data_IF_219895974674
#
_entry.id   IF_219895974674
#
_cell.length_a   1.000
_cell.length_b   1.000
_cell.length_c   1.000
_cell.angle_alpha   90.00
_cell.angle_beta   90.00
_cell.angle_gamma   90.00
#
_symmetry.space_group_name_H-M   'P 1'
#
loop_
_entity.id
_entity.type
_entity.pdbx_description
1 polymer ?
#
# COMPACT_ATOMS: atom_id res chain seq x y z
N UNK A 1 16.10 21.32 37.28
CA UNK A 1 16.53 19.92 36.09
C UNK A 1 15.74 19.57 35.73
N UNK A 2 15.23 20.50 34.70
CA UNK A 2 14.29 20.13 33.28
C UNK A 2 14.60 18.96 32.40
N UNK A 3 14.08 17.71 32.77
CA UNK A 3 14.15 16.90 32.22
C UNK A 3 13.40 17.12 30.66
N UNK A 4 14.27 17.19 29.58
CA UNK A 4 13.49 17.13 28.61
C UNK A 4 13.32 15.80 27.74
N UNK A 5 12.34 15.46 28.09
CA UNK A 5 11.71 14.05 27.42
C UNK A 5 11.89 13.54 25.81
N UNK A 6 13.14 13.45 25.51
CA UNK A 6 13.55 13.06 24.26
C UNK A 6 12.55 12.40 23.69
N UNK A 7 11.97 12.65 22.55
CA UNK A 7 10.72 12.11 21.50
C UNK A 7 11.08 10.48 21.14
N UNK A 8 10.66 9.47 21.43
CA UNK A 8 10.94 8.53 21.26
C UNK A 8 11.72 8.13 19.63
N UNK A 9 12.63 7.11 19.20
CA UNK A 9 13.18 7.13 18.09
C UNK A 9 12.18 7.00 17.41
N UNK A 10 11.13 6.28 17.11
CA UNK A 10 10.09 5.98 16.14
C UNK A 10 9.51 6.89 16.06
N UNK A 11 9.21 8.07 16.96
CA UNK A 11 8.31 9.22 15.90
C UNK A 11 9.40 10.11 14.98
N UNK A 12 10.50 9.87 15.33
CA UNK A 12 11.52 10.49 14.33
C UNK A 12 11.58 9.80 13.22
N UNK A 13 11.48 8.07 12.95
CA UNK A 13 11.84 7.41 11.86
C UNK A 13 10.42 7.38 11.28
N UNK A 14 9.49 7.81 11.43
CA UNK A 14 7.92 8.61 11.41
C UNK A 14 7.74 9.43 10.17
N UNK A 15 8.71 10.69 10.84
CA UNK A 15 8.72 11.79 10.15
C UNK A 15 9.57 11.32 8.75
N UNK A 16 10.62 10.85 8.78
CA UNK A 16 11.17 10.38 7.50
C UNK A 16 10.32 9.24 6.96
N UNK A 17 9.49 8.53 7.25
CA UNK A 17 8.79 7.67 6.41
C UNK A 17 7.43 8.79 5.57
N UNK A 18 7.20 9.94 6.21
CA UNK A 18 6.25 10.82 5.50
C UNK A 18 6.83 11.41 4.28
N UNK A 19 8.55 11.74 4.70
CA UNK A 19 9.02 12.01 3.61
C UNK A 19 9.66 11.45 2.29
N UNK A 20 9.75 9.80 2.97
CA UNK A 20 9.62 9.07 1.84
C UNK A 20 8.62 8.76 1.08
N UNK A 21 7.71 8.46 1.82
CA UNK A 21 6.11 8.72 0.73
C UNK A 21 6.26 9.36 -0.07
N UNK A 22 6.12 11.01 0.44
CA UNK A 22 6.51 11.88 -0.57
C UNK A 22 7.42 11.91 -2.17
N UNK A 23 8.23 11.36 -1.59
CA UNK A 23 9.32 10.90 -2.69
C UNK A 23 9.07 9.96 -3.52
N UNK A 24 8.32 8.72 -2.67
CA UNK A 24 7.78 7.48 -3.42
C UNK A 24 6.44 8.03 -4.58
N UNK A 25 5.72 9.09 -3.99
CA UNK A 25 4.22 9.29 -4.89
C UNK A 25 5.09 9.83 -5.75
N UNK A 26 5.99 10.86 -5.16
CA UNK A 26 6.28 11.84 -6.71
C UNK A 26 6.89 11.10 -7.59
N UNK A 27 7.74 10.38 -7.77
CA UNK A 27 8.57 8.82 -8.36
C UNK A 27 7.24 8.23 -9.04
N UNK A 28 6.05 7.91 -8.41
CA UNK A 28 5.48 7.29 -9.09
C UNK A 28 4.19 7.71 -9.77
N UNK A 29 4.20 8.85 -10.02
CA UNK A 29 3.31 10.21 -10.78
C UNK A 29 3.88 9.72 -12.14
N UNK A 30 3.14 8.92 -13.09
CA UNK A 30 3.68 9.20 -14.84
C UNK A 30 3.71 10.56 -14.75
N UNK A 31 4.57 10.57 -16.00
CA UNK A 31 4.58 11.92 -16.98
C UNK A 31 3.62 11.70 -17.73
N UNK A 32 2.68 12.83 -17.62
CA UNK A 32 1.09 13.02 -18.71
C UNK A 32 0.66 11.62 -19.25
N UNK A 33 -0.46 11.24 -18.69
CA UNK A 33 -1.27 11.27 -19.72
C UNK A 33 -1.92 9.76 -19.39
N UNK A 34 -3.74 9.63 -18.43
CA UNK A 34 -4.36 8.77 -18.55
C UNK A 34 -4.54 8.23 -19.39
N UNK A 35 -4.33 6.69 -19.16
CA UNK A 35 -4.76 5.75 -20.30
C UNK A 35 -6.02 5.73 -19.43
N UNK A 36 -7.19 5.88 -20.14
CA UNK A 36 -8.28 4.94 -19.95
C UNK A 36 -8.20 3.40 -20.41
N UNK A 37 -8.11 2.71 -19.41
CA UNK A 37 -8.28 1.51 -19.61
C UNK A 37 -9.46 0.90 -20.18
N UNK A 38 -9.92 1.02 -21.22
CA UNK A 38 -11.66 0.41 -21.69
C UNK A 38 -12.28 -0.52 -20.69
N UNK A 39 -12.97 0.08 -20.18
CA UNK A 39 -14.34 -0.99 -19.79
C UNK A 39 -14.74 -1.73 -20.56
N UNK A 40 -14.53 -3.17 -20.75
CA UNK A 40 -15.00 -4.27 -21.17
C UNK A 40 -15.94 -4.63 -20.48
N UNK A 41 -17.41 -4.07 -21.15
CA UNK A 41 -18.62 -4.21 -21.16
C UNK A 41 -18.52 -5.71 -21.92
N UNK A 42 -18.48 -6.86 -21.26
CA UNK A 42 -19.28 -8.05 -21.98
C UNK A 42 -20.43 -8.52 -21.79
N UNK A 43 -21.29 -7.68 -23.13
CA UNK A 43 -22.59 -8.24 -23.57
C UNK A 43 -22.12 -9.57 -23.93
N UNK A 44 -23.40 -10.43 -23.38
CA UNK A 44 -23.63 -11.65 -23.94
C UNK A 44 -25.04 -11.11 -24.49
N UNK A 45 -24.72 -11.20 -26.05
CA UNK A 45 -25.90 -10.89 -27.03
C UNK A 45 -27.15 -12.08 -27.53
N UNK A 46 -27.97 -12.48 -26.82
CA UNK A 46 -29.05 -13.00 -27.47
C UNK A 46 -29.44 -12.46 -28.95
N UNK A 47 -29.36 -13.54 -30.17
CA UNK A 47 -29.47 -13.01 -31.09
C UNK A 47 -31.53 -12.26 -31.65
N UNK A 48 -31.47 -11.66 -31.56
CA UNK A 48 -33.31 -10.77 -31.22
C UNK A 48 -32.76 -9.51 -31.83
N UNK A 49 -33.81 -9.30 -33.22
CA UNK A 49 -33.62 -8.45 -33.77
C UNK A 49 -35.10 -7.06 -33.05
N UNK A 50 -34.34 -6.23 -32.51
CA UNK A 50 -35.25 -5.16 -32.21
C UNK A 50 -34.81 -3.97 -32.40
N UNK A 51 -35.48 -3.02 -32.76
CA UNK A 51 -35.29 -1.49 -33.14
C UNK A 51 -34.62 -1.25 -32.30
N UNK A 52 -33.56 -0.08 -32.36
CA UNK A 52 -32.72 0.46 -31.13
C UNK A 52 -33.61 1.65 -31.06
N UNK A 53 -34.53 1.76 -30.14
CA UNK A 53 -34.61 3.24 -29.26
C UNK A 53 -33.58 4.17 -28.75
N UNK A 54 -33.14 5.19 -29.67
CA UNK A 54 -32.39 5.89 -29.26
C UNK A 54 -33.14 6.76 -28.16
N UNK A 55 -32.57 6.11 -27.10
CA UNK A 55 -32.78 6.76 -25.85
C UNK A 55 -32.13 8.47 -25.76
N UNK A 56 -33.09 9.34 -26.14
CA UNK A 56 -32.69 10.31 -26.05
C UNK A 56 -32.46 11.05 -24.59
N UNK A 57 -31.10 11.53 -24.22
CA UNK A 57 -30.52 11.82 -23.12
C UNK A 57 -31.08 13.28 -22.42
N UNK A 58 -31.80 13.18 -21.31
CA UNK A 58 -32.24 14.11 -20.89
C UNK A 58 -31.69 15.29 -20.33
N UNK A 59 -31.68 16.13 -20.02
CA UNK A 59 -30.94 17.32 -19.33
C UNK A 59 -30.58 16.83 -18.44
N UNK A 60 -29.41 17.22 -18.27
CA UNK A 60 -28.40 16.59 -16.61
C UNK A 60 -29.23 16.86 -15.43
N UNK A 61 -28.91 16.36 -14.45
CA UNK A 61 -29.73 16.61 -13.05
C UNK A 61 -28.86 16.28 -12.27
N UNK A 62 -28.63 17.25 -11.08
CA UNK A 62 -27.60 17.17 -9.79
C UNK A 62 -27.87 16.11 -9.03
N UNK A 63 -28.57 15.53 -8.47
CA UNK A 63 -28.85 14.56 -7.97
C UNK A 63 -30.12 13.56 -8.18
N UNK A 64 -30.21 12.86 -7.70
CA UNK A 64 -31.28 11.49 -7.89
C UNK A 64 -32.50 11.50 -6.94
N UNK A 65 -33.90 12.03 -7.03
CA UNK A 65 -35.08 12.15 -6.68
C UNK A 65 -35.58 10.97 -6.04
N UNK A 66 -35.15 9.78 -6.30
CA UNK A 66 -34.89 8.41 -5.93
C UNK A 66 -33.97 7.66 -6.67
N UNK A 67 -32.98 7.20 -5.32
CA UNK A 67 -32.10 6.04 -5.66
C UNK A 67 -32.62 4.86 -4.60
N UNK A 68 -32.59 3.76 -5.55
CA UNK A 68 -32.94 2.69 -5.05
C UNK A 68 -31.34 1.38 -5.03
N UNK A 69 -31.72 0.26 -4.37
CA UNK A 69 -30.99 -1.31 -4.39
C UNK A 69 -32.01 -2.20 -4.60
N UNK A 70 -31.50 -3.03 -5.39
CA UNK A 70 -32.82 -4.16 -5.43
C UNK A 70 -34.33 -3.61 -5.32
N UNK A 71 -34.53 -2.47 -6.19
CA UNK A 71 -35.66 -1.67 -5.54
C UNK A 71 -35.95 -1.18 -4.48
N UNK A 72 -35.74 -1.25 -3.15
CA UNK A 72 -35.70 -0.70 -2.14
C UNK A 72 -34.80 0.15 -1.69
N UNK A 73 -35.48 1.31 -1.59
CA UNK A 73 -35.03 2.90 -1.00
C UNK A 73 -33.82 2.81 -0.62
N UNK A 74 -32.74 4.01 -0.64
CA UNK A 74 -31.44 4.13 -0.24
C UNK A 74 -31.46 4.23 1.07
N UNK A 75 -32.43 5.38 1.78
CA UNK A 75 -33.05 5.72 3.28
C UNK A 75 -33.08 4.11 3.71
N UNK A 76 -33.62 2.85 3.29
CA UNK A 76 -33.67 2.10 4.36
C UNK A 76 -32.29 1.01 4.16
N UNK A 77 -31.33 1.95 3.78
CA UNK A 77 -29.93 0.99 3.72
C UNK A 77 -29.10 1.83 5.22
N UNK A 78 -28.24 0.62 5.46
CA UNK A 78 -26.63 1.27 6.57
C UNK A 78 -25.71 0.53 5.78
N UNK A 79 -24.58 0.91 6.26
CA UNK A 79 -23.00 0.88 5.54
C UNK A 79 -22.47 -0.27 6.59
N UNK A 80 -22.25 -0.97 6.40
CA UNK A 80 -21.32 -2.04 6.91
C UNK A 80 -20.16 -2.56 6.52
N UNK A 81 -18.85 -1.99 7.43
CA UNK A 81 -17.58 -2.00 7.17
C UNK A 81 -17.04 -3.10 7.79
N UNK A 82 -15.85 -3.86 7.70
CA UNK A 82 -15.38 -5.15 8.21
C UNK A 82 -14.17 -4.30 9.25
N UNK A 83 -14.50 -5.32 10.13
CA UNK A 83 -13.43 -4.66 11.09
C UNK A 83 -11.82 -4.94 10.73
N UNK A 84 -10.98 -3.66 10.97
CA UNK A 84 -9.80 -4.53 10.09
C UNK A 84 -9.23 -5.02 11.51
N UNK A 85 -8.02 -6.23 11.61
CA UNK A 85 -7.20 -6.78 12.53
C UNK A 85 -6.18 -6.20 13.30
N UNK A 86 -6.11 -4.71 12.43
CA UNK A 86 -4.69 -3.66 12.62
C UNK A 86 -5.57 -3.08 13.67
N UNK A 87 -6.87 -3.23 14.25
CA UNK A 87 -7.52 -2.33 15.57
C UNK A 87 -7.43 -3.21 17.07
N UNK A 88 -7.21 -4.20 16.64
CA UNK A 88 -7.34 -5.46 17.55
C UNK A 88 -5.51 -5.07 17.78
N UNK A 89 -4.45 -4.88 16.99
CA UNK A 89 -3.60 -4.17 17.33
C UNK A 89 -2.81 -3.22 18.14
N UNK A 90 -3.76 -2.25 17.76
CA UNK A 90 -3.96 -1.11 18.40
C UNK A 90 -4.23 -0.91 19.97
N UNK A 91 -4.93 -1.85 20.39
CA UNK A 91 -5.25 -1.65 21.78
C UNK A 91 -4.30 -2.31 22.49
N UNK A 92 -3.71 -3.83 21.61
CA UNK A 92 -2.58 -3.97 22.24
C UNK A 92 -0.96 -3.55 23.07
N UNK A 93 -0.91 -2.21 22.15
CA UNK A 93 0.23 -1.25 22.13
C UNK A 93 -0.09 -0.86 23.58
N UNK A 94 0.99 -0.89 24.88
CA UNK A 94 1.41 -0.19 25.54
C UNK A 94 1.47 1.40 24.99
N UNK A 95 0.87 2.24 24.91
CA UNK A 95 1.58 3.83 24.52
C UNK A 95 1.97 4.09 23.17
N UNK A 96 1.46 3.31 22.21
CA UNK A 96 1.70 3.40 20.88
C UNK A 96 0.62 4.03 20.22
N UNK A 97 1.29 6.00 19.83
CA UNK A 97 0.36 6.46 18.47
C UNK A 97 1.46 5.81 17.39
N UNK A 98 0.48 5.07 16.59
CA UNK A 98 0.65 4.54 15.63
C UNK A 98 -0.09 5.64 14.77
N UNK A 99 0.72 5.92 13.79
CA UNK A 99 0.78 7.04 12.90
C UNK A 99 -0.57 7.47 11.94
N UNK A 100 -1.19 6.35 11.22
CA UNK A 100 -2.02 6.16 10.09
C UNK A 100 -3.13 5.72 11.43
N UNK A 101 -4.54 6.11 11.07
CA UNK A 101 -5.56 5.49 11.06
C UNK A 101 -6.14 4.59 9.99
N UNK A 102 -5.19 3.21 10.60
CA UNK A 102 -5.27 1.77 9.69
C UNK A 102 -6.88 1.23 9.99
N UNK A 103 -7.58 2.04 9.99
CA UNK A 103 -9.02 1.81 9.46
C UNK A 103 -9.73 1.66 8.29
N UNK A 104 -9.13 1.17 7.48
CA UNK A 104 -9.16 1.41 5.87
C UNK A 104 -10.16 1.27 5.65
N UNK A 105 -10.87 0.19 5.71
CA UNK A 105 -12.65 -0.18 5.37
C UNK A 105 -13.68 0.70 6.10
N UNK A 106 -13.27 1.06 6.97
CA UNK A 106 -13.94 2.19 7.97
C UNK A 106 -13.78 3.75 6.80
N UNK A 107 -12.42 4.05 6.47
CA UNK A 107 -12.38 5.27 5.89
C UNK A 107 -13.27 5.47 4.17
N UNK A 108 -13.07 3.69 3.85
CA UNK A 108 -14.05 3.25 2.51
C UNK A 108 -15.09 3.63 2.79
N UNK A 109 -15.95 3.55 3.91
CA UNK A 109 -17.25 3.33 4.01
C UNK A 109 -17.91 4.66 4.28
N UNK A 110 -16.66 5.48 5.04
CA UNK A 110 -17.03 6.78 5.41
C UNK A 110 -17.25 7.63 3.95
N UNK A 111 -16.41 7.36 3.24
CA UNK A 111 -16.08 7.77 1.75
C UNK A 111 -17.17 7.53 1.01
N UNK A 112 -17.75 6.61 1.10
CA UNK A 112 -19.39 5.87 0.66
C UNK A 112 -20.18 6.30 0.52
N UNK A 113 -20.66 6.09 2.25
CA UNK A 113 -21.45 7.37 2.61
C UNK A 113 -21.50 8.92 1.89
N UNK A 114 -20.43 9.18 2.45
CA UNK A 114 -20.39 10.74 1.59
C UNK A 114 -20.80 10.86 0.32
N UNK A 115 -20.39 9.91 -0.31
CA UNK A 115 -20.72 9.97 -2.17
C UNK A 115 -22.39 9.78 -2.41
N UNK A 116 -22.59 8.76 -1.56
CA UNK A 116 -24.13 8.70 -1.81
C UNK A 116 -25.16 9.32 -1.18
N UNK A 117 -24.62 10.57 0.09
CA UNK A 117 -24.96 11.61 0.41
C UNK A 117 -24.95 12.29 -0.50
N UNK A 118 -23.81 12.60 -1.35
CA UNK A 118 -23.79 13.81 -2.32
C UNK A 118 -24.73 13.37 -3.95
N UNK A 119 -24.89 12.43 -4.13
CA UNK A 119 -25.91 11.95 -5.18
C UNK A 119 -27.21 12.01 -4.75
N UNK A 120 -27.38 11.53 -3.54
CA UNK A 120 -29.12 10.87 -3.05
C UNK A 120 -29.80 11.95 -2.47
N UNK A 121 -28.92 12.91 -1.60
CA UNK A 121 -29.08 13.66 -0.47
C UNK A 121 -29.58 12.81 0.74
N UNK A 122 -28.91 11.07 0.68
CA UNK A 122 -29.61 10.50 1.82
C UNK A 122 -28.45 10.39 2.85
N UNK A 123 -28.01 10.51 3.81
CA UNK A 123 -26.90 9.75 4.87
C UNK A 123 -27.42 9.12 5.59
N UNK A 124 -26.62 7.78 5.18
CA UNK A 124 -26.52 6.73 5.80
C UNK A 124 -25.44 6.60 7.08
N UNK A 125 -26.18 5.55 7.89
CA UNK A 125 -25.24 5.05 9.20
C UNK A 125 -24.28 3.83 8.94
N UNK A 126 -23.45 4.44 9.25
CA UNK A 126 -21.97 3.66 9.52
C UNK A 126 -21.38 3.13 10.38
N UNK A 127 -21.57 1.50 9.68
CA UNK A 127 -21.47 0.46 11.54
C UNK A 127 -20.34 -0.34 11.00
N UNK A 128 -19.61 -0.80 12.52
CA UNK A 128 -18.87 -2.17 12.16
C UNK A 128 -19.15 -3.32 12.11
N UNK A 129 -19.15 -4.39 11.64
CA UNK A 129 -19.25 -5.87 10.91
C UNK A 129 -19.89 -6.77 12.47
N UNK A 130 -18.92 -6.18 13.40
CA UNK A 130 -18.68 -7.24 14.32
C UNK A 130 -19.17 -6.10 15.46
N UNK A 131 -19.98 -5.46 15.49
CA UNK A 131 -20.63 -4.19 16.48
C UNK A 131 -21.60 -4.56 16.00
N UNK A 132 -21.98 -4.84 15.32
CA UNK A 132 -23.80 -5.05 14.55
C UNK A 132 -24.36 -5.97 14.22
N UNK A 133 -25.33 -6.83 14.12
CA UNK A 133 -25.90 -8.39 14.00
C UNK A 133 -26.57 -7.74 12.08
N UNK A 134 -26.53 -8.96 11.26
CA UNK A 134 -27.30 -8.67 10.01
C UNK A 134 -28.68 -8.48 9.58
N UNK A 135 -28.73 -7.02 8.80
CA UNK A 135 -30.20 -6.57 8.66
C UNK A 135 -30.20 -6.75 7.26
N UNK A 136 -31.52 -6.71 6.60
CA UNK A 136 -31.80 -7.20 5.67
C UNK A 136 -31.68 -6.15 4.61
N UNK A 137 -31.46 -4.92 4.49
CA UNK A 137 -30.74 -3.45 3.95
C UNK A 137 -29.31 -3.09 4.10
N UNK A 138 -28.52 -3.68 3.64
CA UNK A 138 -26.82 -3.47 4.04
C UNK A 138 -26.01 -2.75 2.31
N UNK A 139 -25.35 -2.09 2.70
CA UNK A 139 -24.32 -1.51 1.84
C UNK A 139 -23.14 -2.16 2.62
N UNK A 140 -22.04 -3.31 2.09
CA UNK A 140 -21.04 -3.84 2.66
C UNK A 140 -20.11 -3.34 1.80
N UNK A 141 -18.61 -2.86 2.80
CA UNK A 141 -17.37 -2.69 2.30
C UNK A 141 -16.30 -3.13 3.04
N UNK A 142 -15.48 -3.83 2.07
CA UNK A 142 -14.55 -4.29 2.35
C UNK A 142 -14.70 -6.50 2.80
N UNK A 143 -13.93 -6.67 3.42
CA UNK A 143 -14.25 -8.20 3.43
C UNK A 143 -15.18 -8.57 4.95
N UNK A 144 -16.20 -8.14 4.99
CA UNK A 144 -17.27 -8.13 5.95
C UNK A 144 -17.59 -9.65 6.57
N UNK A 145 -18.13 -9.72 7.47
CA UNK A 145 -18.55 -11.16 8.12
C UNK A 145 -19.70 -11.39 7.63
N UNK A 146 -20.44 -10.51 6.65
CA UNK A 146 -21.60 -10.57 5.80
C UNK A 146 -21.84 -11.80 4.57
N UNK A 147 -22.66 -12.96 4.77
CA UNK A 147 -22.79 -13.67 3.74
C UNK A 147 -22.71 -13.13 1.66
N UNK A 148 -23.17 -11.83 1.85
CA UNK A 148 -23.25 -11.30 0.33
C UNK A 148 -21.64 -10.92 0.15
N UNK A 149 -20.71 -10.42 1.02
CA UNK A 149 -19.38 -10.44 0.79
C UNK A 149 -18.22 -11.17 0.05
N UNK A 150 -18.47 -12.65 0.92
CA UNK A 150 -18.22 -13.84 0.26
C UNK A 150 -18.62 -13.93 -1.29
N UNK A 151 -19.53 -13.64 -1.16
CA UNK A 151 -19.86 -13.77 -2.90
C UNK A 151 -18.93 -12.97 -3.77
N UNK A 152 -19.18 -11.93 -3.69
CA UNK A 152 -18.36 -10.47 -4.38
C UNK A 152 -16.95 -10.85 -4.30
N UNK A 153 -16.50 -10.94 -3.27
CA UNK A 153 -15.27 -10.75 -3.04
C UNK A 153 -14.22 -12.26 -3.41
N UNK A 154 -15.31 -13.35 -3.90
CA UNK A 154 -14.97 -14.83 -4.16
C UNK A 154 -14.16 -14.32 -5.80
N UNK A 155 -12.96 -15.11 -6.43
CA UNK A 155 -12.44 -14.52 -7.63
C UNK A 155 -12.05 -13.43 -7.99
N UNK A 156 -11.32 -12.74 -7.11
CA UNK A 156 -11.57 -11.51 -7.93
C UNK A 156 -9.74 -11.94 -8.68
N UNK A 157 -9.62 -11.03 -9.90
CA UNK A 157 -8.21 -10.98 -10.53
C UNK A 157 -7.42 -10.31 -9.43
N UNK A 158 -5.86 -10.17 -9.63
CA UNK A 158 -4.88 -9.25 -9.05
C UNK A 158 -5.47 -7.67 -9.30
N UNK A 159 -5.19 -6.81 -8.58
CA UNK A 159 -5.94 -5.38 -8.46
C UNK A 159 -7.28 -5.56 -8.94
N UNK A 160 -7.81 -6.51 -8.77
CA UNK A 160 -9.73 -6.55 -8.95
C UNK A 160 -10.15 -5.85 -7.83
N UNK A 161 -11.71 -4.97 -8.39
CA UNK A 161 -12.89 -5.14 -7.31
C UNK A 161 -14.12 -5.02 -8.04
N UNK A 162 -14.83 -5.52 -7.51
CA UNK A 162 -16.03 -5.82 -7.79
C UNK A 162 -17.56 -5.21 -7.12
N UNK A 163 -18.21 -4.36 -7.48
CA UNK A 163 -19.55 -3.98 -6.88
C UNK A 163 -20.32 -4.72 -7.33
N UNK A 164 -21.17 -5.08 -6.59
CA UNK A 164 -22.10 -6.33 -7.35
C UNK A 164 -23.93 -6.24 -6.00
N UNK A 165 -24.69 -6.35 -6.43
CA UNK A 165 -26.15 -6.58 -5.27
C UNK A 165 -26.17 -7.83 -5.52
N UNK A 166 -26.12 -8.50 -4.57
CA UNK A 166 -26.60 -10.23 -4.09
C UNK A 166 -27.87 -9.76 -2.80
N UNK A 167 -29.04 -10.38 -3.51
CA UNK A 167 -30.56 -9.68 -3.00
C UNK A 167 -30.49 -8.80 -2.91
N UNK A 168 -31.03 -8.08 -1.73
CA UNK A 168 -31.05 -6.38 -1.02
C UNK A 168 -29.80 -6.22 -0.92
N UNK A 169 -28.39 -6.78 -0.18
CA UNK A 169 -27.45 -6.15 -0.40
C UNK A 169 -26.53 -5.93 -1.57
N UNK A 170 -25.90 -4.48 -1.45
CA UNK A 170 -25.23 -4.07 -2.06
C UNK A 170 -23.24 -4.37 -1.40
N UNK A 171 -22.60 -5.07 -2.31
CA UNK A 171 -21.44 -5.38 -1.66
C UNK A 171 -20.15 -4.53 -2.58
N UNK A 172 -19.26 -4.02 -1.66
CA UNK A 172 -18.46 -3.36 -2.57
C UNK A 172 -16.65 -4.11 -1.70
N UNK A 173 -16.28 -4.52 -2.98
CA UNK A 173 -14.80 -5.47 -2.38
C UNK A 173 -13.81 -5.11 -3.76
N UNK A 174 -12.72 -5.10 -2.86
CA UNK A 174 -11.12 -5.26 -3.73
C UNK A 174 -10.70 -6.42 -3.36
N UNK A 175 -9.32 -6.44 -4.04
CA UNK A 175 -8.35 -7.64 -3.62
C UNK A 175 -7.65 -6.99 -2.60
N UNK A 176 -7.28 -5.71 -2.63
CA UNK A 176 -6.87 -4.66 -1.23
C UNK A 176 -7.64 -3.89 -0.79
N UNK A 177 -7.50 -2.99 0.33
CA UNK A 177 -8.20 -2.52 0.72
C UNK A 177 -7.88 -1.32 -0.27
N UNK A 178 -6.74 -0.34 -1.16
CA UNK A 178 -6.81 0.12 -2.07
C UNK A 178 -7.61 0.08 -3.28
N UNK A 179 -7.72 -1.61 -3.59
CA UNK A 179 -8.56 -1.86 -4.84
C UNK A 179 -10.22 -1.54 -3.93
N UNK A 180 -10.47 -1.63 -2.99
CA UNK A 180 -12.06 -1.44 -2.73
C UNK A 180 -12.20 0.01 -2.65
N UNK A 181 -11.03 0.90 -2.09
CA UNK A 181 -11.27 2.28 -2.36
C UNK A 181 -11.28 2.73 -3.73
N UNK A 182 -10.62 2.63 -4.46
CA UNK A 182 -10.75 2.47 -5.87
C UNK A 182 -12.32 2.18 -6.89
N UNK A 183 -12.91 1.24 -5.93
CA UNK A 183 -14.09 0.71 -6.61
C UNK A 183 -15.15 1.86 -6.43
N UNK A 184 -14.89 2.51 -5.62
CA UNK A 184 -16.10 3.76 -5.55
C UNK A 184 -15.77 4.69 -6.34
N UNK A 185 -14.49 5.46 -6.82
CA UNK A 185 -14.74 5.93 -8.07
C UNK A 185 -14.94 5.51 -8.95
N UNK A 186 -15.32 3.84 -9.35
CA UNK A 186 -16.19 4.07 -10.65
C UNK A 186 -17.56 3.54 -10.36
N UNK A 187 -18.04 3.08 -9.08
CA UNK A 187 -19.29 3.46 -8.75
C UNK A 187 -19.36 5.12 -8.56
N UNK A 188 -18.55 5.59 -8.15
CA UNK A 188 -19.29 7.35 -8.11
C UNK A 188 -19.34 7.95 -10.12
N UNK A 189 -18.08 7.40 -10.75
CA UNK A 189 -18.24 7.68 -12.23
C UNK A 189 -19.79 7.14 -12.74
N UNK A 190 -20.36 5.96 -12.21
CA UNK A 190 -21.02 5.53 -12.96
C UNK A 190 -22.39 6.20 -12.25
N UNK A 191 -22.50 6.40 -11.26
CA UNK A 191 -23.75 7.01 -10.58
C UNK A 191 -24.21 8.85 -11.29
N UNK A 192 -22.71 9.42 -11.37
CA UNK A 192 -22.95 10.67 -12.04
C UNK A 192 -22.98 10.63 -13.41
N UNK A 193 -23.08 9.49 -14.46
CA UNK A 193 -22.49 9.52 -15.30
C UNK A 193 -24.70 9.53 -16.05
N UNK A 194 -25.29 8.53 -14.86
CA UNK A 194 -26.59 8.30 -14.92
C UNK A 194 -27.20 9.48 -14.51
N UNK A 195 -26.97 11.17 -13.86
CA UNK A 195 -27.57 12.16 -13.37
C UNK A 195 -27.25 12.56 -14.68
N UNK A 196 -25.77 12.79 -15.20
CA UNK A 196 -25.32 13.12 -16.65
C UNK A 196 -26.74 13.26 -17.64
N UNK A 197 -26.95 12.08 -17.56
CA UNK A 197 -27.89 11.51 -18.49
C UNK A 197 -29.55 11.90 -18.72
N UNK A 198 -29.43 12.89 -17.12
CA UNK A 198 -31.21 13.36 -17.17
C UNK A 198 -31.98 12.20 -16.22
N UNK A 199 -31.59 10.80 -15.95
CA UNK A 199 -31.58 9.69 -14.86
C UNK A 199 -32.04 10.45 -13.44
N UNK A 200 -33.18 10.99 -13.63
CA UNK A 200 -33.64 11.25 -11.83
C UNK A 200 -34.19 10.17 -11.17
N UNK A 201 -34.36 9.27 -11.57
CA UNK A 201 -34.71 7.90 -10.59
C UNK A 201 -33.35 6.64 -10.85
N UNK A 202 -32.83 5.84 -10.35
CA UNK A 202 -31.63 4.83 -10.34
C UNK A 202 -32.27 4.13 -9.21
N UNK A 203 -31.76 2.78 -10.00
CA UNK A 203 -32.25 1.73 -9.12
C UNK A 203 -30.70 0.68 -9.81
N UNK A 204 -29.88 0.50 -8.25
CA UNK A 204 -28.93 -0.40 -8.59
C UNK A 204 -29.58 -1.57 -8.52
N UNK A 205 -29.84 -2.13 -9.31
CA UNK A 205 -30.94 -3.61 -9.73
C UNK A 205 -30.02 -4.55 -8.66
N UNK A 206 -31.11 -5.47 -9.09
CA UNK A 206 -30.99 -6.98 -8.39
C UNK A 206 -30.11 -8.18 -9.09
N UNK A 207 -29.41 -7.21 -9.91
CA UNK A 207 -28.35 -8.22 -11.17
C UNK A 207 -27.36 -7.03 -10.88
N UNK A 208 -27.45 -5.83 -10.66
CA UNK A 208 -25.84 -4.98 -10.30
C UNK A 208 -24.87 -5.24 -10.64
N UNK A 209 -24.20 -4.93 -11.69
CA UNK A 209 -22.61 -6.08 -11.30
C UNK A 209 -21.94 -4.54 -11.91
N UNK A 210 -20.63 -4.13 -11.41
CA UNK A 210 -19.16 -3.34 -11.95
C UNK A 210 -18.03 -4.27 -11.53
N UNK A 211 -17.36 -4.74 -12.14
CA UNK A 211 -16.20 -4.98 -11.99
C UNK A 211 -14.67 -4.56 -12.89
N UNK A 212 -14.01 -4.35 -12.32
CA UNK A 212 -12.86 -3.70 -13.11
C UNK A 212 -11.41 -4.37 -12.36
N UNK A 213 -10.03 -3.43 -12.96
CA UNK A 213 -9.29 -3.75 -12.14
C UNK A 213 -8.71 -1.79 -12.01
N UNK A 214 -7.88 -1.68 -10.70
CA UNK A 214 -6.64 -0.63 -10.75
C UNK A 214 -5.43 -0.74 -10.11
N UNK A 215 -4.57 -1.29 -11.27
CA UNK A 215 -3.06 -1.23 -10.49
C UNK A 215 -2.48 -0.45 -9.59
N UNK A 216 -2.47 -0.90 -8.52
CA UNK A 216 -1.46 -0.36 -7.24
C UNK A 216 0.10 -0.47 -7.64
N UNK A 217 0.74 0.67 -6.93
CA UNK A 217 2.27 0.80 -7.27
C UNK A 217 2.60 0.06 -6.25
N UNK A 218 3.88 -1.17 -7.37
CA UNK A 218 3.95 -2.36 -5.74
C UNK A 218 5.63 -1.80 -5.73
N UNK A 219 5.94 -1.83 -4.38
CA UNK A 219 7.22 -1.23 -3.53
C UNK A 219 8.14 -2.59 -2.77
N UNK A 220 8.95 -3.00 -3.27
CA UNK A 220 9.72 -4.07 -2.31
C UNK A 220 10.55 -3.46 -1.63
N UNK A 221 10.21 -4.29 -0.31
CA UNK A 221 11.53 -3.66 0.52
C UNK A 221 12.60 -4.47 0.55
N UNK A 222 13.54 -4.16 0.07
CA UNK A 222 15.07 -5.60 0.77
C UNK A 222 15.44 -4.75 1.39
N UNK A 223 16.17 -5.49 3.02
CA UNK A 223 16.84 -5.22 3.68
C UNK A 223 17.04 -6.66 4.94
N UNK A 224 17.31 -6.11 6.38
CA UNK A 224 18.07 -7.03 7.22
C UNK A 224 17.17 -7.27 8.22
N UNK A 225 17.76 -7.16 9.38
CA UNK A 225 16.68 -7.79 10.76
C UNK A 225 15.39 -6.56 10.94
N UNK A 226 16.06 -5.22 10.28
CA UNK A 226 15.80 -3.85 10.94
C UNK A 226 14.20 -3.61 9.91
N UNK A 227 14.69 -4.48 8.73
CA UNK A 227 13.57 -4.40 7.74
C UNK A 227 12.24 -5.41 7.80
N UNK A 228 13.02 -6.79 8.17
CA UNK A 228 12.26 -7.74 8.63
C UNK A 228 11.35 -7.50 10.06
N UNK A 229 11.76 -6.43 10.81
CA UNK A 229 11.30 -6.14 12.38
C UNK A 229 11.53 -7.08 13.46
N UNK A 230 13.18 -7.63 13.36
CA UNK A 230 13.29 -7.96 14.54
C UNK A 230 13.50 -7.25 15.80
N UNK A 231 12.84 -7.93 16.88
CA UNK A 231 13.12 -7.02 18.35
C UNK A 231 13.75 -8.36 18.84
N UNK A 232 14.58 -8.00 20.36
CA UNK A 232 15.34 -8.36 21.39
C UNK A 232 14.22 -9.38 22.21
N UNK A 233 12.53 -8.83 22.31
CA UNK A 233 11.97 -9.21 23.16
C UNK A 233 11.18 -10.82 22.50
N UNK A 234 11.59 -11.37 21.09
CA UNK A 234 11.27 -12.30 20.65
C UNK A 234 9.69 -12.49 20.09
N UNK A 235 9.17 -11.27 20.16
CA UNK A 235 7.46 -10.43 19.80
C UNK A 235 7.94 -9.83 18.30
N UNK A 236 7.49 -10.83 17.47
CA UNK A 236 7.50 -10.25 15.56
C UNK A 236 6.17 -8.92 15.82
N UNK A 237 6.77 -8.28 16.42
CA UNK A 237 6.08 -7.12 15.90
C UNK A 237 6.15 -6.59 14.14
N UNK A 238 5.72 -7.31 13.77
CA UNK A 238 5.26 -6.98 12.07
C UNK A 238 4.68 -6.01 11.58
N UNK A 239 3.53 -4.88 12.23
CA UNK A 239 3.10 -3.32 12.42
C UNK A 239 3.87 -2.71 12.70
N UNK A 240 5.20 -3.00 13.11
CA UNK A 240 6.37 -1.77 13.97
C UNK A 240 7.51 -1.89 12.23
N UNK A 241 7.03 -2.54 11.74
CA UNK A 241 8.53 -2.13 10.78
C UNK A 241 7.74 -1.12 9.46
N UNK A 242 9.11 -0.47 9.14
CA UNK A 242 8.95 0.30 8.10
C UNK A 242 8.25 -0.07 7.13
N UNK A 243 8.33 -1.29 6.35
CA UNK A 243 7.35 -1.74 5.44
C UNK A 243 5.92 -1.46 5.79
N UNK A 244 5.70 -2.34 6.73
CA UNK A 244 4.68 -2.00 7.01
C UNK A 244 3.86 -0.72 7.46
N UNK A 245 4.30 0.12 8.06
CA UNK A 245 4.24 1.35 8.51
C UNK A 245 4.06 2.44 6.93
N UNK A 246 5.23 2.06 6.31
CA UNK A 246 4.86 2.48 4.53
C UNK A 246 3.94 2.09 4.09
N UNK A 247 3.27 1.00 4.06
CA UNK A 247 1.97 0.55 3.30
C UNK A 247 0.52 0.77 4.13
N UNK A 248 1.06 1.45 5.35
CA UNK A 248 -0.38 1.91 5.93
C UNK A 248 -0.80 3.11 5.38
N UNK A 249 0.49 3.93 5.40
CA UNK A 249 0.90 5.52 5.04
C UNK A 249 -0.07 5.67 3.35
N UNK A 250 0.33 4.37 2.57
CA UNK A 250 0.80 4.41 1.07
C UNK A 250 -0.57 3.63 0.58
N UNK A 251 -1.73 3.04 1.38
CA UNK A 251 -2.48 2.31 1.43
C UNK A 251 -3.45 2.03 0.31
N UNK A 252 -3.89 3.53 -0.39
CA UNK A 252 -4.54 3.57 -1.51
C UNK A 252 -3.65 3.51 -2.47
N UNK A 253 -2.97 3.56 -2.55
CA UNK A 253 -2.06 4.27 -3.51
C UNK A 253 -0.62 2.66 -4.25
N UNK A 254 -0.45 1.98 -3.16
CA UNK A 254 0.22 1.48 -3.27
C UNK A 254 0.61 -0.29 -2.36
N UNK A 255 0.75 -1.18 -3.03
CA UNK A 255 1.08 -2.51 -1.91
C UNK A 255 2.68 -2.35 -1.70
N UNK A 256 2.88 -2.85 -0.48
CA UNK A 256 4.35 -3.10 0.11
C UNK A 256 4.81 -4.33 0.44
N UNK A 257 5.68 -4.45 0.24
CA UNK A 257 5.89 -6.31 0.21
C UNK A 257 7.46 -5.95 1.29
N UNK A 258 7.24 -6.72 2.34
CA UNK A 258 8.59 -6.68 3.49
C UNK A 258 9.45 -8.18 2.51
N UNK A 259 10.81 -7.80 2.24
CA UNK A 259 11.78 -9.26 1.51
C UNK A 259 13.06 -8.80 2.55
N UNK A 260 12.60 -8.34 4.24
CA UNK A 260 13.93 -8.63 5.25
C UNK A 260 14.19 -9.71 5.48
N UNK A 261 15.17 -10.08 5.52
CA UNK A 261 15.64 -11.09 6.54
C UNK A 261 16.86 -10.94 7.26
N UNK A 262 17.04 -11.02 8.58
CA UNK A 262 17.92 -10.74 9.78
C UNK A 262 18.86 -11.05 9.27
N UNK A 263 20.08 -10.50 10.03
CA UNK A 263 21.61 -10.48 9.78
C UNK A 263 22.21 -10.41 8.61
N UNK A 264 21.35 -10.50 7.27
CA UNK A 264 22.29 -10.56 6.01
C UNK A 264 23.13 -8.94 5.87
N UNK A 265 24.12 -9.06 4.87
CA UNK A 265 24.84 -8.40 4.70
C UNK A 265 25.09 -8.04 3.16
N UNK A 266 25.03 -6.60 2.51
CA UNK A 266 24.89 -6.10 1.59
C UNK A 266 26.25 -7.18 0.79
N UNK A 267 27.47 -7.21 1.58
CA UNK A 267 28.75 -7.57 0.86
C UNK A 267 28.43 -9.08 -0.22
N UNK A 268 28.28 -9.72 -1.41
CA UNK A 268 28.02 -10.71 -2.02
C UNK A 268 29.19 -11.43 -1.48
N UNK A 269 30.45 -11.23 -1.27
CA UNK A 269 31.70 -12.28 -0.59
C UNK A 269 31.40 -13.06 0.67
N UNK A 270 30.28 -12.41 1.52
CA UNK A 270 30.11 -12.90 2.78
C UNK A 270 29.23 -13.93 3.02
N UNK A 271 29.79 -14.44 4.21
CA UNK A 271 28.86 -15.96 3.73
C UNK A 271 27.56 -15.97 4.14
N UNK A 272 27.10 -14.69 4.82
CA UNK A 272 25.24 -14.36 4.96
C UNK A 272 25.26 -13.37 4.52
N UNK A 273 25.66 -13.06 2.85
CA UNK A 273 25.27 -12.13 1.78
C UNK A 273 23.58 -11.85 1.98
N UNK A 274 23.04 -11.25 1.88
CA UNK A 274 21.50 -11.27 1.24
C UNK A 274 21.16 -11.62 -0.12
N UNK A 275 22.30 -11.43 -0.76
CA UNK A 275 21.90 -12.31 -2.25
C UNK A 275 21.98 -13.34 -2.72
N UNK A 276 22.37 -14.62 -1.02
CA UNK A 276 22.64 -16.24 -1.12
C UNK A 276 21.39 -16.58 -0.39
N UNK A 277 20.80 -15.51 -0.33
CA UNK A 277 18.65 -15.83 0.97
C UNK A 277 18.07 -16.66 0.35
N UNK A 278 17.20 -17.21 0.70
CA UNK A 278 15.71 -17.48 -0.16
C UNK A 278 15.05 -15.94 -0.59
N UNK A 279 15.15 -15.65 0.45
CA UNK A 279 14.14 -14.03 0.55
C UNK A 279 14.65 -13.49 -0.93
N UNK A 280 16.07 -13.21 -1.33
CA UNK A 280 16.31 -12.90 -1.72
C UNK A 280 16.01 -13.82 -3.49
N UNK A 281 15.80 -14.76 -3.70
CA UNK A 281 15.44 -15.94 -4.62
C UNK A 281 13.96 -15.14 -5.00
N UNK A 282 13.09 -15.47 -3.85
CA UNK A 282 11.66 -15.01 -3.84
C UNK A 282 11.61 -13.20 -4.14
N UNK A 283 12.07 -12.40 -3.83
CA UNK A 283 11.96 -11.26 -4.55
C UNK A 283 12.76 -11.20 -6.14
N UNK A 284 13.58 -11.35 -6.43
CA UNK A 284 13.74 -11.50 -7.83
C UNK A 284 12.84 -12.52 -8.67
N UNK A 285 12.03 -13.83 -8.27
CA UNK A 285 10.87 -13.90 -8.99
C UNK A 285 9.76 -13.43 -9.16
N UNK A 286 9.64 -12.07 -7.88
CA UNK A 286 8.45 -10.68 -8.19
C UNK A 286 8.69 -9.54 -8.48
N UNK A 287 10.11 -9.42 -8.99
CA UNK A 287 11.09 -8.62 -9.30
C UNK A 287 10.43 -7.32 -10.68
N UNK A 288 10.04 -8.66 -11.51
CA UNK A 288 8.89 -8.11 -12.85
C UNK A 288 8.12 -7.32 -12.65
N UNK A 289 7.07 -7.63 -11.64
CA UNK A 289 5.82 -6.92 -11.29
C UNK A 289 6.27 -5.57 -10.44
N UNK A 290 7.45 -5.83 -9.61
CA UNK A 290 7.88 -4.58 -8.83
C UNK A 290 8.35 -3.16 -9.04
N UNK A 291 7.46 -2.19 -8.88
CA UNK A 291 7.74 -0.38 -9.36
C UNK A 291 8.81 0.09 -8.61
N UNK A 292 8.89 -0.20 -7.68
CA UNK A 292 10.42 0.60 -6.87
C UNK A 292 10.84 -0.72 -5.79
N UNK A 293 12.05 -0.37 -5.65
CA UNK A 293 12.61 -1.59 -4.39
C UNK A 293 13.82 -0.48 -3.59
N UNK A 294 13.34 -0.53 -2.09
CA UNK A 294 14.26 -0.10 -1.25
C UNK A 294 15.00 -1.33 -1.33
N UNK A 295 16.12 -0.49 -0.82
CA UNK A 295 17.65 -0.93 -0.37
C UNK A 295 18.11 -0.85 1.30
N UNK A 296 18.13 -1.27 2.17
CA UNK A 296 18.39 -1.02 3.46
C UNK A 296 18.89 -2.53 3.63
N UNK A 297 20.26 -1.93 3.85
CA UNK A 297 21.68 -3.27 4.05
C UNK A 297 22.62 -2.30 4.36
N UNK A 298 23.86 -3.07 5.44
CA UNK A 298 24.72 -2.37 5.76
C UNK A 298 25.22 -2.55 6.93
N UNK A 299 24.19 -2.52 8.07
CA UNK A 299 24.06 -2.43 9.34
C UNK A 299 24.99 -3.94 9.77
N UNK A 300 24.79 -5.06 8.85
CA UNK A 300 25.22 -5.90 9.75
C UNK A 300 26.64 -5.98 9.36
N UNK A 301 27.26 -5.27 7.80
CA UNK A 301 28.57 -5.31 7.19
C UNK A 301 29.33 -4.37 8.12
N UNK A 302 28.81 -3.44 9.02
CA UNK A 302 29.56 -2.32 10.03
C UNK A 302 30.26 -3.89 11.27
N UNK A 303 30.19 -4.38 11.31
CA UNK A 303 30.82 -5.59 11.96
C UNK A 303 32.42 -5.96 11.48
N UNK A 304 32.73 -5.89 10.36
CA UNK A 304 34.06 -5.62 9.64
C UNK A 304 34.54 -4.46 9.76
N UNK A 305 34.33 -3.09 10.00
CA UNK A 305 34.63 -1.95 10.60
C UNK A 305 35.01 -2.12 12.31
N UNK A 306 34.31 -2.72 13.06
CA UNK A 306 34.24 -2.72 14.86
C UNK A 306 35.90 -3.81 14.70
N UNK A 307 36.28 -4.80 13.60
CA UNK A 307 36.94 -6.09 14.04
C UNK A 307 38.01 -5.11 13.04
N UNK A 308 38.21 -4.21 13.22
CA UNK A 308 39.63 -3.45 12.02
C UNK A 308 39.67 -3.98 10.75
N UNK A 309 38.79 -4.60 10.19
CA UNK A 309 38.94 -4.88 9.07
C UNK A 309 38.12 -4.48 7.32
N UNK A 310 37.82 -3.13 7.99
CA UNK A 310 37.36 -2.56 6.90
C UNK A 310 38.16 -1.81 6.32
N UNK A 311 38.51 -1.57 5.19
CA UNK A 311 39.75 -0.93 4.40
C UNK A 311 39.29 -0.61 2.72
N UNK A 312 39.94 0.19 1.78
CA UNK A 312 39.52 0.44 0.74
C UNK A 312 39.00 -0.51 -0.50
N UNK A 313 39.59 -1.70 -0.18
CA UNK A 313 38.91 -2.69 -0.69
C UNK A 313 37.39 -3.17 -0.69
N UNK A 314 37.26 -3.49 1.23
CA UNK A 314 36.39 -3.48 1.58
C UNK A 314 35.03 -2.98 1.26
N UNK A 315 35.22 -1.47 1.33
CA UNK A 315 34.48 -0.38 0.48
C UNK A 315 33.71 -0.36 -0.89
N UNK A 316 35.08 -0.75 -1.64
CA UNK A 316 35.21 -1.13 -2.73
C UNK A 316 33.88 -2.56 -2.98
N UNK A 317 34.15 -3.05 -2.51
CA UNK A 317 32.97 -4.36 -2.67
C UNK A 317 32.14 -4.72 -1.62
N UNK A 318 31.71 -3.33 -0.94
CA UNK A 318 30.40 -3.32 -1.21
C UNK A 318 29.76 -2.58 -2.03
N UNK A 319 30.17 -1.56 -2.55
CA UNK A 319 29.60 -0.75 -3.35
C UNK A 319 29.53 -1.60 -4.72
N UNK A 320 29.98 -2.71 -4.96
CA UNK A 320 30.39 -3.48 -6.51
C UNK A 320 28.90 -4.50 -5.48
N UNK A 321 28.87 -4.73 -4.45
CA UNK A 321 27.61 -5.68 -4.25
C UNK A 321 26.54 -5.08 -3.92
N UNK A 322 26.28 -3.41 -3.97
CA UNK A 322 25.00 -2.74 -4.85
C UNK A 322 24.82 -2.98 -5.90
N UNK A 323 25.61 -2.64 -6.66
CA UNK A 323 25.99 -3.25 -8.41
C UNK A 323 24.97 -4.34 -8.80
N UNK A 324 26.02 -5.23 -7.93
CA UNK A 324 24.93 -6.53 -8.41
C UNK A 324 23.81 -6.77 -8.04
N UNK A 325 23.34 -6.43 -6.48
CA UNK A 325 21.46 -6.56 -6.43
C UNK A 325 20.89 -5.57 -7.31
N UNK A 326 21.48 -4.18 -7.89
CA UNK A 326 20.48 -3.33 -9.01
C UNK A 326 20.80 -3.77 -10.24
N UNK A 327 21.83 -4.72 -10.93
CA UNK A 327 21.95 -4.92 -11.79
C UNK A 327 20.86 -6.33 -11.93
N UNK A 328 21.00 -6.91 -10.72
CA UNK A 328 19.79 -8.39 -10.94
C UNK A 328 18.41 -8.27 -10.89
N UNK A 329 17.99 -6.76 -10.31
CA UNK A 329 16.76 -6.18 -10.22
C UNK A 329 16.41 -5.50 -11.71
N UNK A 330 17.44 -4.69 -12.37
CA UNK A 330 17.12 -4.16 -13.71
C UNK A 330 17.23 -4.84 -14.48
N UNK A 331 17.33 -6.08 -14.69
CA UNK A 331 17.59 -7.47 -15.51
C UNK A 331 16.00 -8.05 -15.59
N UNK A 332 15.43 -7.50 -14.29
CA UNK A 332 13.84 -8.43 -14.19
C UNK A 332 12.76 -7.15 -14.70
N UNK A 333 13.05 -5.99 -14.45
CA UNK A 333 12.39 -5.12 -14.78
C UNK A 333 13.04 -3.34 -15.26
N UNK A 334 13.39 -2.97 -16.06
CA UNK A 334 13.68 -1.87 -16.28
C UNK A 334 13.74 -1.03 -15.98
N UNK A 335 12.75 -0.43 -16.31
CA UNK A 335 12.42 0.37 -15.57
C UNK A 335 12.02 0.66 -14.33
N UNK A 336 12.13 -0.03 -13.07
CA UNK A 336 12.00 -0.27 -11.69
C UNK A 336 12.99 1.30 -11.11
N UNK A 337 12.78 0.98 -10.12
CA UNK A 337 13.10 2.29 -9.37
C UNK A 337 13.72 1.96 -8.20
N UNK A 338 14.84 2.40 -8.05
CA UNK A 338 16.00 1.38 -6.90
C UNK A 338 16.62 2.53 -5.98
N UNK A 339 16.13 2.77 -4.71
CA UNK A 339 16.50 3.46 -3.41
C UNK A 339 16.86 3.21 -2.44
N UNK A 340 18.32 3.39 -2.65
CA UNK A 340 19.20 2.55 -1.45
C UNK A 340 18.98 3.52 -0.07
N UNK A 341 18.59 2.73 1.07
CA UNK A 341 18.86 3.79 2.68
C UNK A 341 19.57 3.55 3.38
N UNK A 342 20.05 4.68 3.52
CA UNK A 342 21.16 4.75 4.61
C UNK A 342 20.68 3.41 5.98
N UNK A 343 21.72 2.88 6.74
CA UNK A 343 21.23 2.08 8.21
C UNK A 343 20.74 3.11 8.87
N UNK A 344 19.95 3.05 9.85
CA UNK A 344 19.37 3.54 10.72
C UNK A 344 20.68 3.95 11.88
N UNK A 345 20.75 5.17 12.69
CA UNK A 345 21.57 4.68 13.97
C UNK A 345 21.33 4.10 14.73
N UNK A 346 22.13 3.14 15.59
CA UNK A 346 21.67 2.57 17.04
C UNK A 346 21.89 3.60 17.75
N UNK A 347 21.23 3.87 18.59
CA UNK A 347 21.42 4.49 20.01
C UNK A 347 21.78 4.00 21.47
N UNK A 348 22.62 2.36 20.97
CA UNK A 348 23.19 2.05 21.89
C UNK A 348 24.30 2.40 22.96
N UNK A 349 24.10 3.25 23.83
CA UNK A 349 24.95 3.96 25.10
C UNK A 349 26.19 3.06 25.23
N UNK A 350 25.86 1.60 24.87
CA UNK A 350 27.02 0.62 25.44
C UNK A 350 28.48 0.37 25.26
N UNK A 351 28.86 1.06 23.99
CA UNK A 351 30.20 1.50 23.77
C UNK A 351 30.36 2.46 22.54
N UNK A 352 31.08 3.66 22.41
CA UNK A 352 30.62 3.96 21.07
C UNK A 352 31.34 4.03 19.68
N UNK A 353 31.75 2.20 20.10
CA UNK A 353 32.08 1.53 18.86
C UNK A 353 31.26 0.99 17.33
N UNK A 354 29.99 0.60 18.39
CA UNK A 354 28.81 0.24 17.47
C UNK A 354 28.01 1.66 16.70
N UNK A 355 28.00 2.76 17.15
CA UNK A 355 27.54 3.92 16.77
C UNK A 355 28.69 4.58 15.30
N UNK A 356 29.88 4.56 16.05
CA UNK A 356 31.18 4.30 15.36
C UNK A 356 31.19 4.02 13.89
N UNK A 357 31.28 2.36 13.92
CA UNK A 357 31.19 1.63 12.82
C UNK A 357 29.71 1.83 11.84
N UNK A 358 28.36 1.92 12.17
CA UNK A 358 27.13 2.68 11.35
C UNK A 358 27.43 3.80 10.90
N UNK A 359 27.68 4.92 11.09
CA UNK A 359 28.39 5.90 10.89
C UNK A 359 29.59 5.76 9.43
N UNK A 360 30.17 4.69 10.03
CA UNK A 360 31.11 4.94 8.53
C UNK A 360 30.42 3.84 7.27
N UNK A 361 29.57 3.10 7.54
CA UNK A 361 28.68 2.31 6.44
C UNK A 361 28.04 3.32 5.92
N UNK A 362 27.37 4.21 6.52
CA UNK A 362 26.67 5.17 6.17
C UNK A 362 27.58 6.00 4.86
N UNK A 363 28.50 6.07 5.47
CA UNK A 363 29.42 7.18 4.03
C UNK A 363 29.59 6.23 3.25
N UNK A 364 29.80 4.67 3.73
CA UNK A 364 30.19 4.29 2.25
C UNK A 364 28.83 3.96 1.42
N UNK A 365 27.67 4.17 2.17
CA UNK A 365 26.06 3.87 1.38
C UNK A 365 26.37 5.22 0.78
N UNK A 366 25.88 6.31 1.31
CA UNK A 366 26.63 7.79 0.65
C UNK A 366 26.81 7.64 -0.75
N UNK A 367 27.66 7.19 -1.05
CA UNK A 367 28.79 6.73 -2.58
C UNK A 367 28.17 5.86 -3.59
N UNK A 368 27.36 5.03 -3.03
CA UNK A 368 26.50 4.24 -4.05
C UNK A 368 26.23 4.73 -5.14
N UNK A 369 25.49 6.04 -5.06
CA UNK A 369 24.48 6.69 -6.32
C UNK A 369 25.62 7.05 -7.48
N UNK A 370 27.16 7.75 -6.98
CA UNK A 370 27.77 8.35 -7.69
C UNK A 370 28.60 7.15 -8.40
N UNK A 371 29.10 5.70 -7.55
CA UNK A 371 29.48 4.54 -7.66
C UNK A 371 28.88 3.31 -8.99
N UNK A 372 27.51 3.73 -8.90
CA UNK A 372 26.66 3.20 -10.04
C UNK A 372 26.24 3.88 -11.21
N UNK A 373 26.21 5.24 -11.70
CA UNK A 373 26.21 5.97 -12.20
C UNK A 373 27.33 6.20 -12.84
N UNK A 374 28.80 6.08 -12.85
CA UNK A 374 29.54 5.70 -13.12
C UNK A 374 30.14 4.18 -14.12
N UNK A 375 28.69 3.36 -13.47
CA UNK A 375 28.44 2.11 -14.58
C UNK A 375 27.23 2.26 -14.97
N UNK A 376 26.88 3.31 -15.14
CA UNK A 376 25.12 3.73 -16.40
C UNK A 376 23.65 2.94 -15.66
N UNK A 377 24.27 2.90 -14.25
CA UNK A 377 22.89 2.52 -13.73
C UNK A 377 22.66 3.69 -12.78
N UNK A 378 21.59 4.18 -12.96
CA UNK A 378 21.08 5.44 -11.74
C UNK A 378 20.22 4.59 -11.09
N UNK A 379 20.23 4.94 -9.23
CA UNK A 379 19.64 5.32 -8.55
C UNK A 379 19.40 6.37 -7.42
N UNK A 380 18.68 6.12 -6.90
CA UNK A 380 18.44 7.00 -5.52
C UNK A 380 18.71 7.18 -4.56
N UNK A 381 19.00 7.80 -3.56
CA UNK A 381 19.32 7.52 -1.79
C UNK A 381 19.05 8.21 -1.19
N UNK A 382 18.37 7.49 -0.36
CA UNK A 382 17.80 8.42 0.53
C UNK A 382 18.78 8.16 2.15
N UNK A 383 18.92 9.73 2.79
CA UNK A 383 19.57 9.27 4.12
C UNK A 383 18.69 9.47 5.10
N UNK A 384 18.76 8.20 6.27
CA UNK A 384 17.41 7.67 6.89
C UNK A 384 18.21 8.83 8.76
N UNK A 385 19.58 8.79 8.28
CA UNK A 385 20.33 9.60 9.53
C UNK A 385 19.89 10.58 9.52
N UNK A 386 19.90 11.31 8.52
CA UNK A 386 19.84 13.26 8.83
C UNK A 386 18.67 13.32 8.99
N UNK A 387 17.62 12.60 8.84
CA UNK A 387 16.39 12.50 9.97
C UNK A 387 16.38 12.39 11.21
N UNK A 388 16.72 11.12 11.52
CA UNK A 388 17.16 11.14 12.94
C UNK A 388 17.74 12.00 14.04
N UNK A 389 18.55 13.33 13.00
CA UNK A 389 19.63 13.74 13.92
C UNK A 389 19.01 15.47 14.09
N UNK A 390 17.59 15.57 13.74
CA UNK A 390 17.37 16.90 13.99
C UNK A 390 15.38 16.29 14.77
#
# INVERSE_FOLDING_TARGET
MKSTKRKPVWVRLLCGLAVLCGLLLAACRPAGESKETGMTETETVPNGRTEKETETAGEPVDRFTALTVAGNPISDYRIVYAQDSTRLAKESIRGGDLIADCDFDRQSAERLRDMLEAVSGVRLEVVCDMDTDSAEHEITVGMTSRSATYTVCSGLPTDGYRIMTVKSTLAVCGETYGNTWHAMDALEAHLRDALAKGKAIYDLSADFRLDGTYRLTRIGCIGDSITVGWNEDYYNYDYLTYPKQLGYLLWRDAVVINYGEGGREMRTDAGIAYTKSEIWKTCLKDAAGLDVVTVMLGTNDARYIRNDQWDAYSDGMFKASAQTIAEALRRKNPDMKILFLSSPEIFEERDGTVGGAIRAIVGSQKGIPEFLEAKGLTVDFFDMNALLQN
#
